data_IF_538613647335
#
_entry.id   IF_538613647335
#
_cell.length_a   1.000
_cell.length_b   1.000
_cell.length_c   1.000
_cell.angle_alpha   90.00
_cell.angle_beta   90.00
_cell.angle_gamma   90.00
#
_symmetry.space_group_name_H-M   'P 1'
#
loop_
_entity.id
_entity.type
_entity.pdbx_description
1 polymer ?
#
# COMPACT_ATOMS: atom_id res chain seq x y z
N UNK A 1 0.97 40.68 -78.10
CA UNK A 1 0.99 39.08 -78.12
C UNK A 1 2.48 39.19 -77.55
N UNK A 2 2.47 37.57 -77.33
CA UNK A 2 3.10 37.15 -76.33
C UNK A 2 4.49 37.49 -75.44
N UNK A 3 4.54 37.22 -74.09
CA UNK A 3 4.85 36.19 -73.67
C UNK A 3 4.87 35.86 -72.05
N UNK A 4 3.74 34.89 -72.33
CA UNK A 4 3.81 34.11 -70.83
C UNK A 4 4.61 32.98 -71.02
N UNK A 5 5.50 32.24 -69.96
CA UNK A 5 6.11 31.16 -69.93
C UNK A 5 7.37 31.53 -69.77
N UNK A 6 8.01 31.71 -68.74
CA UNK A 6 9.14 31.76 -67.93
C UNK A 6 9.10 31.76 -66.34
N UNK A 7 8.02 31.98 -65.57
CA UNK A 7 8.64 32.37 -64.11
C UNK A 7 7.65 31.12 -63.53
N UNK A 8 6.79 30.56 -64.45
CA UNK A 8 5.93 29.63 -63.40
C UNK A 8 6.39 27.57 -63.57
N UNK A 9 7.85 27.78 -63.67
CA UNK A 9 8.55 26.88 -63.85
C UNK A 9 9.65 26.49 -62.94
N UNK A 10 10.17 28.10 -62.66
CA UNK A 10 10.65 27.93 -60.95
C UNK A 10 10.03 27.82 -59.62
N UNK A 11 8.46 28.14 -59.36
CA UNK A 11 8.28 27.93 -58.34
C UNK A 11 7.81 26.55 -58.38
N UNK A 12 7.52 25.90 -59.34
CA UNK A 12 7.16 24.50 -58.73
C UNK A 12 8.19 23.64 -58.23
N UNK A 13 9.34 23.81 -58.80
CA UNK A 13 10.78 23.22 -58.00
C UNK A 13 11.87 23.92 -57.08
N UNK A 14 11.29 24.71 -56.31
CA UNK A 14 11.54 25.38 -54.99
C UNK A 14 10.36 24.92 -54.35
N UNK A 15 9.15 24.59 -54.74
CA UNK A 15 8.10 23.75 -53.55
C UNK A 15 7.99 22.40 -53.06
N UNK A 16 9.18 21.53 -53.97
CA UNK A 16 9.10 20.03 -54.17
C UNK A 16 10.47 20.06 -53.20
N UNK A 17 11.11 20.96 -52.42
CA UNK A 17 12.22 20.65 -51.48
C UNK A 17 11.56 21.11 -50.54
N UNK A 18 10.51 20.88 -49.96
CA UNK A 18 9.76 21.40 -48.41
C UNK A 18 9.45 19.78 -47.81
N UNK A 19 9.50 19.01 -48.64
CA UNK A 19 9.39 17.57 -47.80
C UNK A 19 10.22 17.12 -46.79
N UNK A 20 10.62 17.10 -45.79
CA UNK A 20 11.77 16.48 -45.17
C UNK A 20 12.16 15.06 -45.96
N UNK A 21 13.13 15.12 -46.35
CA UNK A 21 13.53 13.81 -46.83
C UNK A 21 13.83 12.54 -45.97
N UNK A 22 13.28 11.77 -45.80
CA UNK A 22 13.07 10.07 -44.80
C UNK A 22 13.61 9.05 -45.93
N UNK A 23 14.75 8.91 -45.68
CA UNK A 23 15.65 7.32 -46.05
C UNK A 23 14.38 6.25 -46.38
N UNK A 24 14.71 5.34 -47.47
CA UNK A 24 13.87 4.19 -47.30
C UNK A 24 14.62 3.24 -46.37
N UNK A 25 13.81 2.41 -45.52
CA UNK A 25 14.43 1.52 -44.85
C UNK A 25 15.07 0.31 -45.59
N UNK A 26 15.94 -0.07 -44.63
CA UNK A 26 17.07 -0.75 -45.24
C UNK A 26 16.96 -2.00 -44.28
N UNK A 27 18.27 -3.43 -44.98
CA UNK A 27 18.50 -4.50 -43.60
C UNK A 27 17.43 -5.26 -43.62
N UNK A 28 17.33 -6.61 -43.07
CA UNK A 28 16.71 -7.81 -42.92
C UNK A 28 15.32 -7.51 -42.31
N UNK A 29 14.77 -6.56 -41.91
CA UNK A 29 13.58 -5.58 -41.65
C UNK A 29 12.62 -4.62 -42.40
N UNK A 30 13.31 -4.50 -43.39
CA UNK A 30 13.06 -3.26 -44.29
C UNK A 30 11.35 -3.40 -44.40
N UNK A 31 11.19 -5.05 -44.58
CA UNK A 31 9.54 -4.92 -44.68
C UNK A 31 8.64 -4.39 -44.10
N UNK A 32 9.06 -4.33 -42.47
CA UNK A 32 8.64 -3.90 -41.47
C UNK A 32 8.43 -2.50 -40.72
N UNK A 33 9.37 -1.82 -41.49
CA UNK A 33 10.27 -0.51 -41.37
C UNK A 33 9.11 0.29 -42.31
N UNK A 34 8.96 1.69 -41.27
CA UNK A 34 8.54 2.86 -41.96
C UNK A 34 9.91 3.50 -42.96
N UNK A 35 9.81 4.55 -43.63
CA UNK A 35 10.54 5.79 -44.47
C UNK A 35 11.01 6.42 -43.03
N UNK A 36 12.38 6.44 -43.00
CA UNK A 36 12.53 7.01 -41.97
C UNK A 36 13.22 6.20 -40.83
N UNK A 37 12.32 5.10 -40.29
CA UNK A 37 12.78 4.10 -39.35
C UNK A 37 14.29 3.39 -39.65
N UNK A 38 14.73 3.10 -39.07
CA UNK A 38 16.06 1.68 -38.95
C UNK A 38 16.14 1.34 -37.33
N UNK A 39 16.31 0.42 -37.79
CA UNK A 39 16.40 -0.93 -36.48
C UNK A 39 18.12 -0.78 -36.12
N UNK A 40 18.01 -0.31 -35.05
CA UNK A 40 19.47 -0.38 -33.77
C UNK A 40 19.72 -1.38 -33.01
N UNK A 41 18.78 -2.09 -32.88
CA UNK A 41 18.88 -3.57 -31.89
C UNK A 41 17.64 -4.44 -32.17
N UNK A 42 18.33 -5.50 -32.41
CA UNK A 42 17.08 -6.68 -32.62
C UNK A 42 17.33 -7.98 -31.82
N UNK A 43 16.38 -8.52 -30.91
CA UNK A 43 16.43 -8.84 -29.74
C UNK A 43 15.35 -10.41 -29.80
N UNK A 44 15.83 -11.41 -30.84
CA UNK A 44 14.61 -12.93 -31.19
C UNK A 44 14.89 -13.48 -29.99
N UNK A 45 13.26 -13.96 -29.61
CA UNK A 45 13.07 -14.93 -28.60
C UNK A 45 11.91 -15.78 -29.35
N UNK A 46 12.09 -17.35 -29.43
CA UNK A 46 11.14 -17.73 -30.54
C UNK A 46 10.57 -17.59 -31.31
N UNK A 47 9.19 -17.59 -31.54
CA UNK A 47 8.63 -16.31 -32.00
C UNK A 47 8.42 -14.96 -32.40
N UNK A 48 8.80 -14.59 -31.08
CA UNK A 48 9.15 -13.23 -31.60
C UNK A 48 10.13 -12.26 -31.65
N UNK A 49 10.23 -11.08 -32.30
CA UNK A 49 11.17 -10.22 -32.11
C UNK A 49 10.89 -8.49 -31.89
N UNK A 50 11.61 -8.77 -30.43
CA UNK A 50 11.82 -6.99 -30.35
C UNK A 50 12.96 -6.26 -30.71
N UNK A 51 12.19 -4.98 -31.62
CA UNK A 51 12.81 -4.23 -32.23
C UNK A 51 13.47 -2.89 -31.74
N UNK A 52 14.31 -2.41 -31.55
CA UNK A 52 14.83 -0.70 -31.02
C UNK A 52 14.61 0.00 -32.44
N UNK A 53 14.11 0.56 -32.25
CA UNK A 53 13.81 1.48 -33.70
C UNK A 53 14.11 3.30 -33.55
N UNK A 54 15.04 3.60 -34.05
CA UNK A 54 15.05 5.06 -34.91
C UNK A 54 14.11 5.61 -35.57
N UNK A 55 13.57 6.51 -34.96
CA UNK A 55 12.99 7.08 -36.29
C UNK A 55 13.83 8.65 -36.62
N UNK A 56 14.35 8.68 -37.70
CA UNK A 56 15.18 10.38 -38.25
C UNK A 56 13.73 10.77 -39.36
N UNK A 57 13.63 12.23 -38.79
CA UNK A 57 13.10 12.91 -40.14
C UNK A 57 13.86 14.13 -40.59
N UNK A 58 14.32 14.91 -41.25
CA UNK A 58 14.52 16.07 -41.66
C UNK A 58 15.96 15.90 -42.33
N UNK A 59 16.89 17.06 -43.16
CA UNK A 59 17.99 16.80 -43.83
C UNK A 59 18.90 18.41 -43.54
N UNK A 60 18.31 19.21 -41.98
CA UNK A 60 19.56 19.99 -41.96
C UNK A 60 19.20 19.90 -40.03
N UNK A 61 20.05 21.41 -39.62
CA UNK A 61 20.50 21.05 -38.08
C UNK A 61 19.78 21.95 -37.27
N UNK A 62 18.17 21.92 -38.17
CA UNK A 62 17.35 22.81 -37.52
C UNK A 62 15.75 22.32 -37.60
N UNK A 63 15.47 20.71 -37.88
CA UNK A 63 14.29 20.47 -38.65
C UNK A 63 15.02 18.61 -37.97
N UNK A 64 15.74 18.26 -37.57
CA UNK A 64 15.97 16.75 -37.50
C UNK A 64 15.10 16.16 -35.83
N UNK A 65 14.11 15.87 -36.33
CA UNK A 65 12.86 15.17 -35.35
C UNK A 65 13.77 13.66 -35.14
N UNK A 66 14.24 12.96 -34.19
CA UNK A 66 14.71 11.83 -33.35
C UNK A 66 13.81 11.19 -32.64
N UNK A 67 13.65 10.26 -32.85
CA UNK A 67 12.15 9.34 -31.99
C UNK A 67 12.62 7.94 -31.85
N UNK A 68 13.30 7.40 -30.62
CA UNK A 68 13.35 6.24 -30.32
C UNK A 68 11.84 5.43 -29.84
N UNK A 69 11.68 3.93 -30.32
CA UNK A 69 10.83 2.91 -29.68
C UNK A 69 11.26 1.86 -30.30
N UNK A 70 10.05 1.24 -29.33
CA UNK A 70 9.94 -0.47 -29.75
C UNK A 70 9.12 -0.47 -30.47
N UNK A 71 8.84 -2.19 -31.70
CA UNK A 71 8.16 -2.79 -31.78
C UNK A 71 8.65 -3.95 -31.58
N UNK A 72 6.91 -5.02 -31.66
CA UNK A 72 7.54 -6.33 -31.51
C UNK A 72 7.24 -6.66 -32.31
N UNK A 73 7.61 -8.22 -33.29
CA UNK A 73 6.92 -9.19 -34.07
C UNK A 73 6.84 -10.16 -33.85
N UNK A 74 5.77 -11.04 -34.66
CA UNK A 74 5.87 -12.55 -34.29
C UNK A 74 5.33 -12.93 -35.56
N UNK A 75 6.76 -13.77 -35.89
CA UNK A 75 6.89 -14.73 -37.09
C UNK A 75 7.17 -13.35 -38.25
N UNK A 76 7.93 -12.42 -38.43
CA UNK A 76 7.74 -11.35 -39.37
C UNK A 76 6.90 -10.34 -38.95
N UNK A 77 5.60 -10.40 -38.48
CA UNK A 77 4.44 -9.73 -38.66
C UNK A 77 4.68 -8.94 -37.59
N UNK A 78 4.34 -7.62 -38.22
CA UNK A 78 3.98 -6.47 -36.74
C UNK A 78 2.93 -6.52 -36.32
N UNK A 79 2.97 -7.07 -34.62
CA UNK A 79 2.07 -7.47 -33.79
C UNK A 79 2.42 -6.28 -32.66
N UNK A 80 2.91 -5.51 -32.66
CA UNK A 80 2.99 -4.13 -31.94
C UNK A 80 4.00 -3.09 -32.50
N UNK A 81 2.78 -2.13 -33.05
CA UNK A 81 3.71 -1.18 -33.72
C UNK A 81 4.84 -0.30 -33.59
N UNK A 82 4.36 0.65 -32.18
CA UNK A 82 4.92 1.35 -31.54
C UNK A 82 5.04 1.47 -30.12
N UNK A 83 5.80 1.23 -28.89
CA UNK A 83 5.59 1.39 -27.92
C UNK A 83 7.55 1.83 -27.27
N UNK A 84 6.88 2.48 -26.25
CA UNK A 84 8.07 3.83 -25.56
C UNK A 84 8.76 3.05 -24.83
N UNK A 85 8.50 1.88 -23.70
CA UNK A 85 9.62 0.80 -23.60
C UNK A 85 8.86 -0.56 -23.75
N UNK A 86 9.62 -1.88 -23.51
CA UNK A 86 9.10 -3.21 -23.83
C UNK A 86 10.32 -3.50 -23.28
N UNK A 87 9.71 -4.44 -22.35
CA UNK A 87 10.71 -5.52 -21.75
C UNK A 87 10.19 -7.33 -21.66
N UNK A 88 11.00 -7.53 -21.57
CA UNK A 88 10.15 -9.48 -21.76
C UNK A 88 10.30 -9.48 -20.09
N UNK A 89 9.65 -10.02 -20.05
CA UNK A 89 9.45 -10.54 -18.20
C UNK A 89 10.44 -11.72 -18.21
N UNK A 90 11.92 -11.75 -17.14
CA UNK A 90 12.88 -12.50 -16.82
C UNK A 90 12.29 -13.51 -16.45
N UNK A 91 13.46 -14.61 -16.34
CA UNK A 91 13.32 -15.71 -16.08
C UNK A 91 11.95 -16.80 -15.98
N UNK A 92 11.10 -16.23 -17.06
CA UNK A 92 10.09 -17.52 -17.41
C UNK A 92 10.59 -17.78 -19.16
N UNK A 93 10.19 -19.64 -19.12
CA UNK A 93 10.74 -20.13 -20.37
C UNK A 93 9.95 -19.42 -21.42
N UNK A 94 8.77 -18.95 -21.37
CA UNK A 94 7.75 -18.50 -22.59
C UNK A 94 8.37 -17.56 -22.79
N UNK A 95 8.45 -16.85 -24.38
CA UNK A 95 8.17 -15.46 -24.28
C UNK A 95 6.87 -15.09 -24.23
N UNK A 96 7.36 -14.17 -23.08
CA UNK A 96 6.32 -13.21 -22.50
C UNK A 96 6.87 -11.54 -22.81
N UNK A 97 6.15 -10.55 -23.17
CA UNK A 97 6.35 -8.79 -22.97
C UNK A 97 5.72 -7.99 -22.38
N UNK A 98 6.36 -7.16 -22.05
CA UNK A 98 5.64 -5.87 -21.48
C UNK A 98 5.54 -5.14 -22.20
N UNK A 99 4.87 -4.45 -22.72
CA UNK A 99 4.93 -3.00 -23.36
C UNK A 99 4.23 -1.93 -23.02
N UNK A 100 4.62 -0.83 -22.89
CA UNK A 100 4.00 0.99 -22.93
C UNK A 100 3.70 1.25 -23.79
N UNK A 101 2.29 1.50 -24.37
CA UNK A 101 2.04 2.44 -25.32
C UNK A 101 1.21 2.99 -24.89
N UNK A 102 1.46 4.64 -25.70
CA UNK A 102 0.33 5.33 -25.98
C UNK A 102 -1.03 5.13 -26.77
N UNK A 103 -2.24 5.43 -26.16
CA UNK A 103 -3.08 4.76 -26.74
C UNK A 103 -4.19 5.88 -26.22
N UNK A 104 -4.38 6.55 -27.42
CA UNK A 104 -4.76 8.17 -27.37
C UNK A 104 -4.14 9.20 -26.56
N UNK A 105 -4.65 9.18 -25.92
CA UNK A 105 -4.10 10.38 -24.31
C UNK A 105 -3.72 9.35 -23.16
N UNK A 106 -3.65 8.21 -23.15
CA UNK A 106 -3.20 7.56 -21.97
C UNK A 106 -2.20 6.65 -21.87
N UNK A 107 -1.74 5.82 -21.30
CA UNK A 107 -0.31 5.32 -21.13
C UNK A 107 -0.88 3.88 -20.91
N UNK A 108 -0.95 2.92 -21.74
CA UNK A 108 -1.32 1.44 -21.18
C UNK A 108 -0.40 1.07 -21.12
N UNK A 109 -0.26 -0.29 -20.24
CA UNK A 109 0.49 -1.32 -20.11
C UNK A 109 0.14 -2.57 -21.71
N UNK A 110 0.43 -3.03 -22.17
CA UNK A 110 0.60 -4.34 -22.80
C UNK A 110 1.18 -5.58 -22.49
N UNK A 111 0.42 -6.88 -22.84
CA UNK A 111 0.95 -7.56 -22.57
C UNK A 111 0.77 -8.34 -23.17
N UNK A 112 2.05 -9.29 -24.20
CA UNK A 112 2.25 -10.39 -25.12
C UNK A 112 2.48 -11.73 -25.13
N UNK A 113 2.03 -12.35 -25.21
CA UNK A 113 2.61 -13.97 -25.58
C UNK A 113 1.84 -14.81 -26.07
N UNK A 114 2.58 -15.87 -26.26
CA UNK A 114 1.68 -17.02 -27.46
C UNK A 114 1.22 -17.87 -26.60
N UNK A 115 -0.09 -18.34 -27.43
CA UNK A 115 -1.41 -19.49 -26.55
C UNK A 115 -1.59 -20.10 -27.92
N UNK A 116 -1.30 -21.46 -27.86
CA UNK A 116 -1.61 -22.28 -28.74
C UNK A 116 -1.12 -21.74 -30.42
N UNK A 117 -0.13 -21.73 -30.17
CA UNK A 117 0.65 -21.16 -31.88
C UNK A 117 0.24 -19.69 -32.23
N UNK A 118 -0.22 -18.76 -31.27
CA UNK A 118 -1.00 -17.92 -31.82
C UNK A 118 -0.88 -17.03 -30.96
N UNK A 119 -0.30 -15.39 -31.63
CA UNK A 119 0.24 -14.50 -30.24
C UNK A 119 -1.45 -14.08 -29.96
N UNK A 120 -1.01 -13.63 -28.39
CA UNK A 120 -2.04 -13.04 -27.73
C UNK A 120 -1.56 -11.74 -27.19
N UNK A 121 -2.21 -10.32 -27.56
CA UNK A 121 -2.13 -8.72 -27.27
C UNK A 121 -3.37 -8.72 -26.25
N UNK A 122 -3.17 -8.50 -24.92
CA UNK A 122 -3.76 -8.43 -24.07
C UNK A 122 -3.43 -6.53 -23.42
N UNK A 123 -4.92 -6.31 -23.09
CA UNK A 123 -4.36 -4.67 -22.21
C UNK A 123 -4.06 -5.20 -20.62
N UNK A 124 -3.32 -4.89 -19.86
CA UNK A 124 -3.14 -4.77 -18.51
C UNK A 124 -3.82 -3.88 -17.81
N UNK A 125 -4.82 -4.40 -16.85
CA UNK A 125 -5.54 -3.14 -15.98
C UNK A 125 -4.92 -2.81 -14.87
N UNK A 126 -3.81 -1.96 -15.03
CA UNK A 126 -2.68 -1.31 -14.22
C UNK A 126 -3.74 -0.17 -13.06
N UNK A 127 -5.23 0.25 -13.96
CA UNK A 127 -5.43 1.50 -13.03
C UNK A 127 -4.61 2.56 -13.63
N UNK A 128 -5.36 4.01 -13.52
CA UNK A 128 -4.74 5.23 -13.93
C UNK A 128 -3.41 5.14 -13.00
N UNK A 129 -3.41 5.04 -11.67
CA UNK A 129 -2.06 5.34 -10.36
C UNK A 129 -1.03 4.10 -9.90
N UNK A 130 -1.01 3.20 -11.02
CA UNK A 130 0.55 2.36 -11.07
C UNK A 130 1.43 3.20 -10.59
N UNK A 131 1.98 2.99 -9.39
CA UNK A 131 3.26 3.11 -9.13
C UNK A 131 4.09 2.43 -8.84
N UNK A 132 4.71 2.72 -11.20
CA UNK A 132 6.39 1.85 -11.65
C UNK A 132 7.11 2.92 -11.03
N UNK A 133 8.05 1.72 -10.57
CA UNK A 133 9.55 2.22 -10.68
C UNK A 133 10.83 2.49 -11.86
N UNK A 134 11.71 2.78 -12.00
CA UNK A 134 12.65 3.00 -13.35
C UNK A 134 12.97 1.39 -13.37
N UNK A 135 12.97 0.27 -12.60
CA UNK A 135 13.62 -0.80 -12.73
C UNK A 135 12.53 -1.67 -12.63
N UNK A 136 11.89 -1.51 -12.00
CA UNK A 136 10.26 -2.20 -12.16
C UNK A 136 9.12 -1.49 -12.99
N UNK A 137 9.30 -1.45 -13.93
CA UNK A 137 7.81 -0.96 -14.87
C UNK A 137 6.68 -1.23 -14.92
N UNK A 138 6.73 -2.94 -14.84
CA UNK A 138 6.06 -3.73 -15.28
C UNK A 138 5.69 -5.02 -14.20
N UNK A 139 5.29 -3.67 -13.17
CA UNK A 139 4.84 -4.52 -11.88
C UNK A 139 6.21 -5.65 -10.90
N UNK A 140 6.24 -6.09 -9.82
CA UNK A 140 6.73 -6.11 -8.46
C UNK A 140 7.22 -7.71 -8.52
N UNK A 141 8.41 -8.31 -8.81
CA UNK A 141 9.00 -9.29 -9.03
C UNK A 141 8.95 -10.22 -7.59
N UNK A 142 7.87 -11.00 -7.39
CA UNK A 142 7.34 -11.60 -6.08
C UNK A 142 8.32 -13.02 -5.92
N UNK A 143 8.34 -13.55 -7.00
CA UNK A 143 8.75 -15.42 -7.29
C UNK A 143 8.84 -15.25 -8.91
N UNK A 144 9.53 -16.21 -8.96
CA UNK A 144 9.73 -16.86 -10.20
C UNK A 144 8.37 -16.63 -11.04
N UNK A 145 8.06 -16.47 -12.21
CA UNK A 145 6.28 -16.28 -13.11
C UNK A 145 5.35 -15.45 -11.83
N UNK A 146 5.73 -14.93 -10.90
CA UNK A 146 4.53 -14.08 -10.28
C UNK A 146 4.89 -12.50 -9.95
N UNK A 147 4.79 -11.89 -10.71
CA UNK A 147 4.22 -10.33 -10.68
C UNK A 147 3.56 -9.79 -9.53
N UNK A 148 3.80 -8.71 -9.04
CA UNK A 148 2.84 -8.09 -8.43
C UNK A 148 2.19 -6.95 -8.63
N UNK A 149 0.70 -6.26 -8.79
CA UNK A 149 1.05 -4.93 -9.35
C UNK A 149 0.07 -4.11 -8.30
N UNK A 150 0.42 -3.30 -7.30
CA UNK A 150 -0.19 -2.71 -6.31
C UNK A 150 -1.28 -1.72 -6.79
N UNK A 151 -2.13 -1.44 -6.28
CA UNK A 151 -3.40 -0.03 -6.32
C UNK A 151 -3.10 0.89 -5.07
N UNK A 152 -2.99 1.78 -5.59
CA UNK A 152 -3.18 3.39 -4.52
C UNK A 152 -3.94 3.16 -3.30
N UNK A 153 -4.93 3.05 -3.70
CA UNK A 153 -6.55 2.77 -3.21
C UNK A 153 -6.98 0.99 -2.83
N UNK A 154 -6.31 0.34 -3.52
CA UNK A 154 -7.38 -0.84 -3.69
C UNK A 154 -5.68 -1.53 -3.66
N UNK A 155 -6.38 -3.41 -2.82
CA UNK A 155 -5.18 -4.47 -2.64
C UNK A 155 -4.22 -4.37 -4.37
N UNK A 156 -4.68 -4.05 -5.40
CA UNK A 156 -3.53 -4.48 -6.50
C UNK A 156 -3.96 -5.62 -7.09
N UNK A 157 -3.48 -6.29 -7.95
CA UNK A 157 -3.40 -7.48 -8.60
C UNK A 157 -2.05 -8.35 -8.98
N UNK A 158 -2.31 -9.82 -8.96
CA UNK A 158 -1.18 -10.61 -9.83
C UNK A 158 -1.02 -10.66 -10.56
N UNK A 159 -0.11 -10.97 -11.46
CA UNK A 159 0.35 -11.34 -13.01
C UNK A 159 0.76 -13.16 -12.71
N UNK A 160 0.46 -13.69 -13.32
CA UNK A 160 1.10 -15.30 -12.95
C UNK A 160 1.70 -16.23 -14.73
N UNK A 161 2.52 -16.11 -14.89
CA UNK A 161 2.79 -17.10 -15.64
C UNK A 161 2.54 -18.55 -15.13
N UNK A 162 1.94 -19.33 -16.32
CA UNK A 162 1.60 -20.73 -16.45
C UNK A 162 1.81 -20.91 -17.67
N UNK A 163 2.73 -22.62 -17.92
CA UNK A 163 3.18 -23.29 -19.30
C UNK A 163 2.75 -23.03 -20.41
N UNK A 164 1.00 -22.41 -20.89
CA UNK A 164 0.25 -22.04 -21.55
C UNK A 164 -0.54 -20.62 -21.80
N UNK A 165 -0.12 -20.30 -20.34
CA UNK A 165 -1.10 -18.65 -20.31
C UNK A 165 -0.43 -17.71 -19.27
N UNK A 166 -0.67 -16.70 -19.32
CA UNK A 166 -0.84 -15.07 -18.17
C UNK A 166 -2.25 -14.96 -17.40
N UNK A 167 -2.03 -15.42 -16.25
CA UNK A 167 -3.02 -15.56 -15.26
C UNK A 167 -3.18 -14.02 -14.86
N UNK A 168 -3.82 -13.22 -14.99
CA UNK A 168 -4.26 -12.07 -14.05
C UNK A 168 -5.35 -12.19 -13.06
N UNK A 169 -5.16 -12.34 -12.01
CA UNK A 169 -5.57 -12.15 -10.42
C UNK A 169 -6.12 -11.04 -9.83
N UNK A 170 -7.15 -10.60 -9.92
CA UNK A 170 -7.22 -9.12 -8.88
C UNK A 170 -7.32 -9.56 -7.69
N UNK A 171 -6.67 -8.78 -7.03
CA UNK A 171 -6.76 -8.84 -5.14
C UNK A 171 -8.11 -8.40 -5.13
N UNK A 172 -8.76 -9.24 -3.92
CA UNK A 172 -9.67 -8.97 -3.62
C UNK A 172 -10.03 -7.72 -2.53
N UNK A 173 -10.82 -6.65 -2.15
CA UNK A 173 -10.63 -5.32 -1.63
C UNK A 173 -11.26 -6.59 0.04
N UNK A 174 -10.55 -5.95 0.89
CA UNK A 174 -11.00 -7.30 2.18
C UNK A 174 -11.96 -6.08 2.45
N UNK A 175 -12.39 -4.78 2.49
CA UNK A 175 -13.35 -3.75 3.25
C UNK A 175 -13.25 -2.78 2.15
N UNK A 176 -14.77 -2.30 1.69
CA UNK A 176 -14.70 -1.11 1.20
C UNK A 176 -15.59 -0.23 2.02
N UNK A 177 -15.14 1.13 1.74
CA UNK A 177 -15.97 2.05 2.68
C UNK A 177 -15.71 2.78 3.67
N UNK A 178 -16.54 2.93 4.66
CA UNK A 178 -16.00 3.66 6.19
C UNK A 178 -15.88 3.02 6.80
N UNK A 179 -15.27 1.29 6.77
CA UNK A 179 -15.49 0.58 7.75
C UNK A 179 -13.80 -0.22 7.13
N UNK A 180 -13.25 0.50 5.98
CA UNK A 180 -11.67 -0.06 5.55
C UNK A 180 -10.89 -0.11 6.78
N UNK A 181 -9.85 -0.46 6.70
CA UNK A 181 -8.45 -0.84 7.26
C UNK A 181 -7.29 0.24 6.64
N UNK A 182 -7.65 0.18 5.36
CA UNK A 182 -6.54 0.13 4.10
C UNK A 182 -5.70 -1.06 4.81
N UNK A 183 -6.09 -2.12 4.69
CA UNK A 183 -5.48 -3.13 4.64
C UNK A 183 -4.78 -3.63 2.63
N UNK A 184 -4.46 -2.66 2.29
CA UNK A 184 -4.72 -2.84 0.96
C UNK A 184 -2.94 -2.91 0.28
N UNK A 185 -1.93 -3.33 1.11
CA UNK A 185 -0.69 -3.45 0.83
C UNK A 185 -0.66 -5.35 0.74
N UNK A 186 -0.19 -6.04 0.17
CA UNK A 186 -0.09 -7.45 -0.41
C UNK A 186 1.10 -7.68 -0.15
N UNK A 187 1.23 -8.29 1.82
CA UNK A 187 2.47 -8.87 2.43
C UNK A 187 2.57 -10.19 1.99
N UNK A 188 1.60 -11.12 2.13
CA UNK A 188 2.07 -12.58 1.81
C UNK A 188 0.92 -13.51 1.07
N UNK A 189 1.21 -14.53 0.46
CA UNK A 189 0.02 -15.38 -0.31
C UNK A 189 0.23 -16.61 0.37
N UNK A 190 -0.82 -17.52 0.71
CA UNK A 190 -1.06 -18.73 1.37
C UNK A 190 -0.13 -19.62 0.44
N UNK A 191 0.23 -20.83 0.84
CA UNK A 191 1.00 -22.08 0.12
C UNK A 191 0.13 -22.59 -0.70
N UNK A 192 -0.87 -22.48 -1.11
CA UNK A 192 -1.94 -23.23 -1.93
C UNK A 192 -1.97 -21.86 -3.17
N UNK A 193 -2.11 -20.64 -2.50
CA UNK A 193 -2.54 -19.29 -3.78
C UNK A 193 -4.07 -19.26 -3.45
N UNK A 194 -4.73 -19.47 -2.26
CA UNK A 194 -6.14 -19.60 -2.16
C UNK A 194 -6.69 -18.42 -1.65
N UNK A 195 -5.74 -17.30 -0.29
CA UNK A 195 -5.59 -16.71 0.25
C UNK A 195 -4.58 -15.55 0.01
N UNK A 196 -4.40 -14.55 1.12
CA UNK A 196 -3.96 -13.35 0.63
C UNK A 196 -3.90 -12.54 2.25
N UNK A 197 -2.66 -12.42 2.70
CA UNK A 197 -2.45 -11.58 3.78
C UNK A 197 -2.04 -10.00 3.42
N UNK A 198 -3.15 -9.02 3.76
CA UNK A 198 -3.21 -7.63 3.47
C UNK A 198 -2.45 -7.13 4.92
N UNK A 199 -1.97 -5.90 4.31
CA UNK A 199 -1.23 -5.16 5.84
C UNK A 199 -2.18 -3.70 5.25
N UNK A 200 -2.01 -2.93 6.38
CA UNK A 200 -2.20 -1.23 6.57
C UNK A 200 -0.82 -0.23 5.73
N UNK A 201 0.10 -0.71 5.46
CA UNK A 201 1.13 -0.15 5.51
C UNK A 201 2.48 -0.93 4.80
N UNK A 202 2.97 0.02 3.59
CA UNK A 202 4.56 -0.75 3.19
C UNK A 202 5.68 -0.29 3.99
N UNK A 203 5.24 0.23 4.84
CA UNK A 203 6.86 0.88 5.61
C UNK A 203 6.69 0.39 7.17
N UNK A 204 5.40 0.85 7.57
CA UNK A 204 5.39 0.11 9.42
C UNK A 204 4.06 -0.35 9.30
N UNK A 205 3.95 -1.63 8.72
CA UNK A 205 2.71 -2.12 9.27
C UNK A 205 2.09 -2.73 10.65
N UNK A 206 0.80 -2.06 10.64
CA UNK A 206 0.69 -2.33 12.49
C UNK A 206 -0.41 -3.35 12.54
N UNK A 207 -1.11 -3.47 11.53
CA UNK A 207 -2.15 -4.59 11.22
C UNK A 207 -2.03 -5.80 9.99
N UNK A 208 -3.30 -6.86 10.36
CA UNK A 208 -3.03 -7.44 8.91
C UNK A 208 -4.14 -8.30 8.98
N UNK A 209 -4.91 -8.41 7.59
CA UNK A 209 -6.16 -8.99 7.66
C UNK A 209 -5.87 -10.10 6.50
N UNK A 210 -6.74 -11.07 5.86
CA UNK A 210 -6.26 -12.06 5.57
C UNK A 210 -7.78 -12.12 4.71
N UNK A 211 -8.32 -12.20 3.21
CA UNK A 211 -9.20 -12.51 2.73
C UNK A 211 -8.96 -13.62 1.52
N UNK A 212 -9.64 -14.38 1.15
CA UNK A 212 -9.60 -15.50 0.58
C UNK A 212 -9.77 -14.87 -0.71
N UNK A 213 -9.73 -15.65 -2.26
CA UNK A 213 -9.93 -15.15 -3.25
C UNK A 213 -11.25 -15.20 -4.25
N UNK A 214 -12.48 -15.04 -3.11
CA UNK A 214 -13.39 -15.05 -3.33
C UNK A 214 -14.12 -13.98 -2.52
N UNK A 215 -13.19 -12.96 -1.97
CA UNK A 215 -13.69 -11.87 -1.25
C UNK A 215 -13.58 -12.20 0.31
N UNK A 216 -13.56 -12.95 0.74
CA UNK A 216 -14.05 -13.76 2.04
C UNK A 216 -12.93 -13.53 3.24
N UNK A 217 -13.63 -12.61 3.86
CA UNK A 217 -12.53 -12.13 5.22
C UNK A 217 -12.47 -13.13 6.30
N UNK A 218 -11.19 -12.55 7.25
CA UNK A 218 -11.32 -13.07 8.58
C UNK A 218 -11.03 -12.00 9.31
N UNK A 219 -11.37 -12.01 10.58
CA UNK A 219 -11.07 -11.07 11.82
C UNK A 219 -9.86 -10.23 11.10
N UNK A 220 -9.69 -9.12 11.67
CA UNK A 220 -8.18 -8.47 11.26
C UNK A 220 -7.59 -8.53 12.67
N UNK A 221 -6.11 -8.44 12.90
CA UNK A 221 -5.38 -8.48 13.75
C UNK A 221 -4.70 -7.29 14.23
N UNK A 222 -4.71 -6.78 14.46
CA UNK A 222 -3.44 -5.90 15.43
C UNK A 222 -2.41 -6.01 15.49
N UNK A 223 -1.28 -5.71 15.31
CA UNK A 223 0.36 -6.01 14.74
C UNK A 223 0.92 -4.77 15.86
N UNK A 224 2.28 -5.05 16.39
CA UNK A 224 2.62 -4.06 16.99
C UNK A 224 3.45 -3.13 15.75
N UNK A 225 3.43 -2.04 15.87
CA UNK A 225 4.25 -1.19 14.75
C UNK A 225 6.01 -1.86 14.39
N UNK A 226 5.56 -2.05 13.15
CA UNK A 226 6.91 -2.54 12.74
C UNK A 226 7.36 -1.26 11.70
N UNK A 227 8.80 -0.78 12.04
CA UNK A 227 9.03 0.20 11.21
C UNK A 227 10.16 -0.90 10.27
N UNK A 228 9.70 -0.59 8.89
CA UNK A 228 11.01 -1.42 7.90
C UNK A 228 11.86 -0.32 7.50
N UNK A 229 13.32 -1.19 7.68
CA UNK A 229 14.47 -0.45 7.21
C UNK A 229 14.20 0.65 5.59
N UNK A 230 14.08 1.63 6.38
CA UNK A 230 14.74 2.56 4.72
C UNK A 230 15.17 1.95 3.53
N UNK A 231 15.04 2.35 1.81
CA UNK A 231 15.48 2.07 0.88
C UNK A 231 17.03 2.84 1.22
N UNK A 232 17.75 2.25 1.43
CA UNK A 232 19.18 2.92 1.55
C UNK A 232 19.78 3.86 1.01
N UNK A 233 19.05 3.91 -0.34
CA UNK A 233 18.62 5.31 -1.22
C UNK A 233 17.16 5.44 -1.78
N UNK A 234 16.52 6.02 -1.05
CA UNK A 234 15.17 6.53 -1.47
C UNK A 234 15.02 6.78 -2.95
N UNK A 235 16.27 7.12 -3.65
CA UNK A 235 16.40 7.49 -5.34
C UNK A 235 17.01 6.32 -5.82
N UNK A 236 17.12 4.80 -5.03
CA UNK A 236 17.54 4.14 -5.66
C UNK A 236 16.31 3.33 -5.95
N UNK A 237 16.27 3.39 -7.53
CA UNK A 237 14.74 2.93 -8.24
C UNK A 237 15.21 1.71 -8.60
N UNK A 238 16.69 0.87 -8.52
CA UNK A 238 16.99 -0.42 -8.52
C UNK A 238 16.65 -1.38 -7.94
N UNK A 239 16.05 -0.90 -6.75
CA UNK A 239 15.41 -2.08 -5.26
C UNK A 239 13.74 -2.58 -5.26
N UNK A 240 13.54 -3.60 -5.15
CA UNK A 240 12.15 -3.68 -5.14
C UNK A 240 11.77 -3.20 -3.98
N UNK A 241 10.70 -2.43 -3.72
CA UNK A 241 10.12 -1.26 -2.19
C UNK A 241 9.31 -2.48 -1.60
N UNK A 242 9.10 -3.34 -2.01
CA UNK A 242 8.12 -4.39 -1.62
C UNK A 242 8.50 -5.68 -1.07
N UNK A 243 10.31 -5.91 -1.37
CA UNK A 243 10.60 -6.90 -0.86
C UNK A 243 11.03 -7.50 0.71
N UNK A 244 11.03 -5.44 1.03
CA UNK A 244 11.10 -5.83 2.78
C UNK A 244 10.28 -6.56 3.29
N UNK A 245 9.18 -6.01 3.03
CA UNK A 245 7.69 -6.25 3.57
C UNK A 245 7.69 -7.59 3.41
N UNK A 246 7.47 -8.52 2.45
CA UNK A 246 7.63 -9.35 2.27
C UNK A 246 8.47 -10.64 3.12
N UNK A 247 9.68 -9.90 2.88
CA UNK A 247 10.79 -10.43 3.94
C UNK A 247 10.33 -10.49 5.53
N UNK A 248 10.23 -9.57 6.08
CA UNK A 248 9.41 -8.79 7.16
C UNK A 248 8.06 -10.00 6.98
N UNK A 249 7.61 -10.05 6.46
CA UNK A 249 5.82 -10.77 6.36
C UNK A 249 6.43 -12.43 6.58
N UNK A 250 7.54 -13.09 5.91
CA UNK A 250 7.69 -14.49 6.06
C UNK A 250 8.39 -14.80 7.19
N UNK A 251 9.11 -13.92 8.11
CA UNK A 251 9.15 -13.91 9.59
C UNK A 251 8.19 -13.86 10.11
N UNK A 252 7.39 -12.74 10.40
CA UNK A 252 6.01 -11.96 11.32
C UNK A 252 4.86 -12.58 11.30
N UNK A 253 4.83 -14.00 10.15
CA UNK A 253 2.95 -14.09 9.80
C UNK A 253 3.61 -15.81 9.37
N UNK A 254 2.82 -16.20 9.96
CA UNK A 254 2.92 -17.95 9.83
C UNK A 254 1.20 -18.34 9.47
N UNK A 255 1.41 -19.06 8.03
CA UNK A 255 -0.05 -18.72 7.84
C UNK A 255 -0.44 -20.47 8.35
N UNK A 256 -1.87 -20.80 8.65
CA UNK A 256 -2.57 -21.82 9.38
C UNK A 256 -3.78 -21.95 8.89
N UNK A 257 -4.42 -23.20 9.02
CA UNK A 257 -5.90 -23.75 8.42
C UNK A 257 -6.57 -23.66 10.17
N UNK A 258 -7.17 -22.62 9.74
CA UNK A 258 -8.38 -22.77 11.18
C UNK A 258 -9.21 -23.62 11.57
N UNK A 259 -10.26 -23.89 12.41
CA UNK A 259 -11.23 -25.04 12.88
C UNK A 259 -11.96 -25.56 11.61
N UNK A 260 -12.02 -24.19 10.73
CA UNK A 260 -13.21 -24.96 9.51
C UNK A 260 -12.49 -25.08 8.23
N UNK A 261 -10.99 -25.31 8.45
CA UNK A 261 -10.30 -25.08 7.22
C UNK A 261 -9.79 -23.90 6.15
N UNK A 262 -10.18 -23.11 6.83
CA UNK A 262 -9.76 -21.55 5.82
C UNK A 262 -8.46 -21.80 6.60
N UNK A 263 -7.90 -20.98 5.14
CA UNK A 263 -6.65 -20.12 5.82
C UNK A 263 -6.68 -18.67 6.95
N UNK A 264 -5.83 -18.64 7.53
CA UNK A 264 -5.00 -17.59 8.41
C UNK A 264 -3.74 -17.79 8.77
N UNK A 265 -3.79 -16.00 9.18
CA UNK A 265 -2.33 -15.90 9.36
C UNK A 265 -1.89 -15.86 11.32
N UNK A 266 -0.98 -16.42 11.69
CA UNK A 266 -0.43 -16.10 12.95
C UNK A 266 0.73 -15.35 13.30
N UNK A 267 0.39 -14.29 14.27
CA UNK A 267 1.89 -13.52 14.51
C UNK A 267 2.57 -14.28 14.58
N UNK A 268 3.93 -14.00 14.93
CA UNK A 268 5.04 -14.89 14.88
C UNK A 268 6.23 -13.88 15.72
N UNK A 269 6.11 -13.69 16.72
CA UNK A 269 6.89 -13.14 17.71
C UNK A 269 8.55 -14.06 18.63
N UNK A 270 9.48 -13.13 18.29
CA UNK A 270 10.72 -13.92 18.66
C UNK A 270 10.51 -14.36 20.25
N UNK A 271 9.38 -13.49 20.96
CA UNK A 271 9.58 -14.19 22.50
C UNK A 271 8.17 -14.19 22.46
N UNK A 272 7.61 -15.61 23.77
CA UNK A 272 6.56 -15.84 24.40
C UNK A 272 5.80 -14.68 24.61
N UNK A 273 4.35 -14.37 24.37
CA UNK A 273 3.47 -13.42 24.50
C UNK A 273 3.86 -13.39 26.58
N UNK A 274 4.04 -11.98 26.86
CA UNK A 274 4.09 -12.28 28.33
C UNK A 274 3.28 -12.77 28.93
N UNK A 275 3.03 -13.44 30.03
CA UNK A 275 1.61 -13.05 31.11
C UNK A 275 0.89 -11.60 31.40
N UNK A 276 0.39 -11.68 31.26
CA UNK A 276 -0.50 -9.99 31.54
C UNK A 276 -1.87 -9.90 32.11
N UNK A 277 -1.90 -9.66 33.29
CA UNK A 277 -2.89 -9.06 34.58
C UNK A 277 -3.79 -8.91 33.76
N UNK A 278 -3.78 -7.77 33.09
CA UNK A 278 -5.10 -6.73 32.13
C UNK A 278 -4.76 -7.12 30.75
N UNK A 279 -4.82 -7.79 29.69
CA UNK A 279 -4.56 -7.41 28.43
C UNK A 279 -5.16 -6.29 27.45
N UNK A 280 -6.25 -6.20 28.12
CA UNK A 280 -7.21 -4.36 27.68
C UNK A 280 -6.19 -3.27 28.07
N UNK A 281 -5.63 -3.31 29.33
CA UNK A 281 -5.07 -2.16 29.41
C UNK A 281 -3.59 -1.99 28.83
N UNK A 282 -2.84 -3.31 28.91
CA UNK A 282 -1.41 -3.26 27.77
C UNK A 282 -1.67 -2.58 26.56
N UNK A 283 -2.79 -2.78 25.45
CA UNK A 283 -3.27 -1.23 24.67
C UNK A 283 -2.84 -0.11 24.83
N UNK A 284 -2.88 0.43 26.01
CA UNK A 284 -2.86 1.55 25.96
C UNK A 284 -1.35 2.01 27.16
N UNK A 285 -1.10 0.72 27.97
CA UNK A 285 -0.01 1.15 28.65
C UNK A 285 1.43 0.77 28.26
N UNK A 286 1.10 -0.07 26.57
CA UNK A 286 2.91 -0.61 26.28
C UNK A 286 2.27 -1.11 24.88
N UNK A 287 2.09 -0.17 23.84
CA UNK A 287 1.97 -0.57 22.48
C UNK A 287 2.48 -1.93 21.95
N UNK A 288 3.69 -2.39 21.88
CA UNK A 288 4.97 -3.72 21.87
C UNK A 288 4.23 -4.69 22.40
N UNK A 289 3.81 -4.68 23.91
CA UNK A 289 3.09 -5.81 24.47
C UNK A 289 1.58 -5.80 24.29
N UNK A 290 0.97 -5.31 23.78
CA UNK A 290 -0.46 -5.19 24.17
C UNK A 290 -1.05 -5.05 22.57
N UNK A 291 0.02 -4.61 21.56
CA UNK A 291 -1.13 -5.21 20.39
C UNK A 291 -0.55 -6.64 19.82
N UNK A 292 0.63 -7.32 20.62
CA UNK A 292 1.07 -9.01 20.33
C UNK A 292 -0.13 -9.58 20.76
N UNK A 293 -1.46 -9.02 21.73
CA UNK A 293 -2.30 -9.91 21.85
C UNK A 293 -3.49 -9.59 20.97
N UNK A 294 -4.37 -10.40 20.01
CA UNK A 294 -5.46 -10.93 19.51
C UNK A 294 -6.54 -10.74 20.27
N UNK A 295 -7.92 -10.50 19.85
CA UNK A 295 -9.04 -10.56 20.03
C UNK A 295 -10.27 -11.38 19.43
N UNK A 296 -10.04 -11.79 18.13
CA UNK A 296 -10.31 -12.21 17.16
C UNK A 296 -10.66 -13.92 18.00
N UNK A 297 -12.01 -13.83 18.06
CA UNK A 297 -12.51 -14.94 18.69
C UNK A 297 -12.18 -16.34 17.66
N UNK A 298 -12.40 -16.80 16.60
CA UNK A 298 -12.30 -17.39 15.55
C UNK A 298 -10.67 -17.69 15.27
N UNK A 299 -10.02 -17.14 15.57
CA UNK A 299 -8.32 -17.00 15.98
C UNK A 299 -7.62 -17.81 16.59
N UNK A 300 -7.26 -18.60 16.25
CA UNK A 300 -7.10 -19.96 17.35
C UNK A 300 -5.85 -19.61 18.17
N UNK A 301 -5.12 -18.33 17.75
CA UNK A 301 -3.49 -17.85 18.24
C UNK A 301 -3.93 -15.99 19.05
N UNK A 302 -5.45 -16.16 19.13
CA UNK A 302 -6.20 -15.08 19.72
C UNK A 302 -6.55 -15.02 21.26
N UNK A 303 -6.39 -14.63 22.07
CA UNK A 303 -6.51 -14.58 23.55
C UNK A 303 -8.39 -15.00 23.34
N UNK A 304 -8.53 -16.35 24.61
CA UNK A 304 -9.86 -16.45 24.81
C UNK A 304 -10.66 -15.80 25.66
N UNK A 305 -11.77 -15.67 25.58
CA UNK A 305 -13.01 -14.61 26.40
C UNK A 305 -13.61 -13.85 25.69
N UNK A 306 -13.32 -13.81 24.69
CA UNK A 306 -13.65 -12.67 23.74
C UNK A 306 -15.02 -13.12 22.93
N UNK A 307 -15.26 -12.60 22.37
CA UNK A 307 -16.77 -12.96 21.25
C UNK A 307 -17.11 -11.96 21.00
N UNK A 308 -17.52 -11.80 19.52
CA UNK A 308 -17.65 -10.60 18.07
C UNK A 308 -18.80 -10.32 18.74
N UNK A 309 -18.89 -8.58 18.55
CA UNK A 309 -19.94 -7.93 19.52
C UNK A 309 -20.95 -7.64 18.04
N UNK A 310 -22.00 -8.42 18.75
CA UNK A 310 -23.32 -7.86 17.45
C UNK A 310 -23.42 -6.21 17.48
N UNK A 311 -24.17 -6.09 15.86
CA UNK A 311 -23.96 -4.81 15.97
C UNK A 311 -24.69 -3.87 16.72
N UNK A 312 -26.05 -4.29 17.25
CA UNK A 312 -27.06 -4.13 18.23
C UNK A 312 -26.04 -3.05 19.62
N UNK A 313 -24.88 -3.86 20.12
CA UNK A 313 -23.70 -3.24 20.88
C UNK A 313 -23.11 -2.16 20.32
N UNK A 314 -22.13 -2.40 18.86
CA UNK A 314 -21.42 -1.55 18.61
C UNK A 314 -22.43 -0.25 18.45
N UNK A 315 -23.45 0.03 18.15
CA UNK A 315 -24.56 1.19 17.44
C UNK A 315 -24.71 1.83 18.97
N UNK A 316 -25.08 1.25 19.89
CA UNK A 316 -24.93 1.68 21.22
C UNK A 316 -23.57 2.37 21.86
N UNK A 317 -22.84 1.81 21.21
CA UNK A 317 -21.06 2.48 22.03
C UNK A 317 -21.26 3.85 20.91
N UNK A 318 -21.01 3.67 19.80
CA UNK A 318 -20.65 4.70 19.06
C UNK A 318 -21.44 5.34 17.99
N UNK A 319 -22.80 5.47 17.27
CA UNK A 319 -23.66 5.68 16.86
C UNK A 319 -24.28 4.84 15.88
N UNK A 320 -25.71 5.29 16.06
CA UNK A 320 -26.82 4.16 15.42
C UNK A 320 -26.89 3.67 14.24
N UNK A 321 -25.95 4.40 12.97
CA UNK A 321 -25.39 3.70 11.82
C UNK A 321 -24.11 3.40 11.73
N UNK A 322 -23.44 3.21 12.69
CA UNK A 322 -21.76 2.57 12.63
C UNK A 322 -21.95 1.37 13.29
N UNK A 323 -21.62 0.25 12.53
CA UNK A 323 -21.17 -1.01 12.64
C UNK A 323 -19.72 -1.75 12.17
N UNK A 324 -18.79 -1.08 12.55
CA UNK A 324 -17.71 -2.07 12.05
C UNK A 324 -17.77 -3.72 12.22
N UNK A 325 -16.78 -4.19 11.39
CA UNK A 325 -16.96 -5.54 11.89
C UNK A 325 -16.17 -6.34 12.65
N UNK A 326 -15.24 -5.57 13.24
CA UNK A 326 -13.74 -5.76 14.18
C UNK A 326 -14.54 -5.32 15.67
N UNK A 327 -15.56 -5.91 15.95
CA UNK A 327 -15.67 -5.22 17.27
C UNK A 327 -16.04 -6.50 18.38
N UNK A 328 -15.51 -6.42 19.93
CA UNK A 328 -15.30 -7.41 20.46
C UNK A 328 -15.79 -6.77 21.60
N UNK A 329 -16.74 -8.20 22.33
CA UNK A 329 -16.90 -8.41 23.79
C UNK A 329 -16.58 -9.18 24.54
N UNK A 330 -16.61 -9.01 25.91
CA UNK A 330 -15.62 -10.01 26.68
C UNK A 330 -16.78 -11.04 27.17
N UNK A 331 -16.59 -11.89 27.18
CA UNK A 331 -17.97 -13.55 27.10
C UNK A 331 -18.07 -13.11 29.09
N UNK A 332 -17.02 -12.81 30.06
CA UNK A 332 -17.14 -12.60 30.86
C UNK A 332 -17.20 -11.89 31.42
N UNK A 333 -17.71 -11.02 33.00
CA UNK A 333 -17.18 -9.46 33.65
C UNK A 333 -15.76 -9.19 33.08
N UNK A 334 -15.06 -8.14 32.63
CA UNK A 334 -14.11 -7.75 32.35
C UNK A 334 -13.91 -6.28 32.84
N UNK A 335 -12.72 -5.97 33.78
CA UNK A 335 -12.57 -4.59 34.37
C UNK A 335 -11.13 -4.31 33.43
N UNK A 336 -10.94 -2.79 32.92
CA UNK A 336 -10.24 -2.21 32.88
C UNK A 336 -9.85 -0.56 33.73
N UNK A 337 -8.64 0.45 33.76
CA UNK A 337 -8.64 0.81 34.53
C UNK A 337 -9.61 1.00 35.41
N UNK A 338 -10.39 0.59 36.65
CA UNK A 338 -11.13 0.15 37.79
C UNK A 338 -12.26 0.77 37.12
N UNK A 339 -12.70 0.21 35.25
CA UNK A 339 -14.15 0.01 35.08
C UNK A 339 -14.18 -0.63 34.36
N UNK A 340 -15.65 -1.32 34.39
CA UNK A 340 -15.72 -2.82 33.26
C UNK A 340 -15.90 -2.12 31.75
N UNK A 341 -15.58 -3.15 30.92
CA UNK A 341 -15.69 -3.43 29.88
C UNK A 341 -16.45 -3.80 28.77
N UNK A 342 -17.04 -2.56 27.95
CA UNK A 342 -18.20 -3.51 27.39
C UNK A 342 -18.01 -3.32 25.96
N UNK A 343 -17.07 -2.81 25.51
CA UNK A 343 -16.72 -3.08 23.87
C UNK A 343 -15.20 -2.48 23.69
N UNK A 344 -14.57 -3.52 22.59
CA UNK A 344 -13.50 -3.35 22.21
C UNK A 344 -13.54 -2.89 20.64
N UNK A 345 -12.75 -1.98 19.99
CA UNK A 345 -13.39 -1.77 18.54
C UNK A 345 -11.65 -1.78 18.09
N UNK A 346 -11.04 -2.44 17.34
CA UNK A 346 -9.75 -2.89 16.23
C UNK A 346 -10.62 -1.84 14.88
N UNK A 347 -10.36 -0.33 14.47
CA UNK A 347 -10.26 0.15 13.51
C UNK A 347 -8.78 0.86 13.15
N UNK A 348 -9.45 1.37 11.74
CA UNK A 348 -8.45 2.73 11.27
C UNK A 348 -8.52 4.19 12.30
N UNK A 349 -7.36 4.43 12.36
CA UNK A 349 -7.12 5.85 13.01
C UNK A 349 -7.12 6.92 11.95
N UNK A 350 -7.64 8.07 12.47
CA UNK A 350 -7.95 9.58 11.48
C UNK A 350 -6.46 9.92 10.95
N UNK A 351 -5.62 9.36 11.84
CA UNK A 351 -3.97 10.33 10.73
C UNK A 351 -3.75 9.07 10.12
N UNK A 352 -4.32 7.85 9.95
CA UNK A 352 -3.18 6.80 9.52
C UNK A 352 -2.97 5.45 10.03
N UNK A 353 -2.83 4.69 9.87
CA UNK A 353 -2.84 3.16 10.96
C UNK A 353 -3.76 2.64 11.05
N UNK A 354 -3.98 1.50 12.64
CA UNK A 354 -5.01 0.98 12.70
C UNK A 354 -4.89 1.09 14.31
N UNK A 355 -5.88 1.23 15.02
CA UNK A 355 -5.50 1.12 16.22
C UNK A 355 -6.86 0.64 17.13
N UNK A 356 -7.04 0.82 18.39
CA UNK A 356 -7.75 0.04 19.53
C UNK A 356 -8.50 1.11 19.60
N UNK A 357 -10.23 0.78 20.04
CA UNK A 357 -11.23 2.12 21.10
C UNK A 357 -11.65 1.04 21.46
N UNK A 358 -11.89 1.35 23.19
CA UNK A 358 -11.86 0.78 24.08
C UNK A 358 -13.39 1.39 24.82
N UNK A 359 -14.33 0.85 24.82
CA UNK A 359 -15.43 1.78 25.92
C UNK A 359 -15.90 0.73 26.91
N UNK A 360 -15.98 1.50 27.84
CA UNK A 360 -15.61 1.64 29.80
C UNK A 360 -16.87 2.49 30.22
N UNK A 361 -17.60 1.70 30.84
CA UNK A 361 -18.77 2.06 31.91
C UNK A 361 -18.37 2.90 33.06
N UNK A 362 -17.80 3.67 32.78
CA UNK A 362 -16.98 4.51 34.26
C UNK A 362 -17.19 6.08 33.47
N UNK A 363 -16.72 6.89 34.45
CA UNK A 363 -16.25 8.35 34.30
C UNK A 363 -14.98 8.67 33.71
N UNK A 364 -14.83 9.41 32.54
CA UNK A 364 -13.64 9.67 31.73
C UNK A 364 -12.53 10.32 32.61
N UNK A 365 -13.54 11.05 33.78
CA UNK A 365 -12.28 11.47 34.83
C UNK A 365 -11.60 10.27 35.82
N UNK A 366 -12.36 9.70 35.84
CA UNK A 366 -12.14 8.57 36.97
C UNK A 366 -11.08 7.24 36.33
N UNK A 367 -11.04 6.88 34.73
CA UNK A 367 -10.28 6.11 34.24
C UNK A 367 -9.35 6.94 33.92
N UNK A 368 -9.21 7.99 33.70
CA UNK A 368 -8.37 8.89 33.12
C UNK A 368 -7.18 8.99 34.90
N UNK A 369 -7.26 8.98 35.81
CA UNK A 369 -6.80 8.87 37.06
C UNK A 369 -6.30 7.40 37.19
N UNK A 370 -7.10 6.26 37.11
CA UNK A 370 -6.75 5.43 37.06
C UNK A 370 -5.61 4.99 35.88
N UNK A 371 -5.81 5.49 34.78
CA UNK A 371 -4.69 5.26 34.44
C UNK A 371 -3.15 5.64 34.39
N UNK A 372 -3.55 7.30 34.34
CA UNK A 372 -2.19 8.38 35.47
C UNK A 372 -1.84 7.30 36.66
N UNK A 373 -2.58 6.62 37.64
CA UNK A 373 -1.33 5.64 38.49
C UNK A 373 -0.86 4.38 37.83
N UNK A 374 -1.70 4.13 36.91
CA UNK A 374 -0.58 2.74 35.90
C UNK A 374 0.39 3.04 35.19
N UNK A 375 0.52 4.26 34.40
CA UNK A 375 1.55 4.76 34.41
C UNK A 375 2.67 5.33 35.37
N UNK A 376 2.49 5.70 36.07
CA UNK A 376 3.13 6.08 37.45
C UNK A 376 3.86 4.76 38.04
N UNK A 377 2.70 3.72 38.71
CA UNK A 377 3.37 3.17 39.36
C UNK A 377 4.20 2.04 38.54
N UNK A 378 4.31 2.08 36.93
CA UNK A 378 5.30 1.38 35.88
C UNK A 378 6.42 1.72 35.49
N UNK A 379 6.38 3.03 35.96
CA UNK A 379 7.75 4.20 35.48
C UNK A 379 7.61 4.15 34.03
N UNK A 380 6.52 4.50 33.21
CA UNK A 380 6.44 4.50 32.18
C UNK A 380 5.76 6.29 31.80
N UNK A 381 6.96 6.62 30.94
CA UNK A 381 6.95 8.31 30.61
C UNK A 381 5.89 8.65 29.56
N UNK A 382 5.18 9.96 29.95
CA UNK A 382 4.31 10.07 29.31
C UNK A 382 3.80 12.10 29.31
N UNK A 383 2.74 12.69 28.57
CA UNK A 383 2.72 13.76 28.48
C UNK A 383 0.77 13.70 28.31
N UNK A 384 0.37 14.64 29.40
CA UNK A 384 -0.74 14.70 29.20
C UNK A 384 -1.10 16.13 28.41
N UNK A 385 -2.06 16.23 27.74
CA UNK A 385 -2.17 17.65 27.08
C UNK A 385 -2.89 18.90 28.06
N UNK A 386 -3.68 18.17 28.66
CA UNK A 386 -4.39 19.19 29.95
C UNK A 386 -3.22 19.90 31.03
N UNK A 387 -2.19 19.05 30.80
CA UNK A 387 -1.32 19.86 31.75
C UNK A 387 0.19 21.07 30.85
N UNK A 388 -0.47 21.01 29.44
CA UNK A 388 0.52 21.63 28.78
C UNK A 388 0.03 23.31 29.05
N UNK A 389 1.12 24.42 28.75
CA UNK A 389 0.78 25.91 29.10
C UNK A 389 -0.60 26.36 27.85
N UNK A 390 -1.42 26.86 28.48
CA UNK A 390 -2.63 27.46 27.42
C UNK A 390 -1.99 29.18 26.48
N UNK A 391 -2.36 29.16 25.44
CA UNK A 391 -2.05 29.58 24.30
C UNK A 391 -1.30 30.81 24.38
N UNK A 392 -0.38 31.42 24.23
CA UNK A 392 0.19 32.98 23.62
C UNK A 392 0.18 32.57 22.53
N UNK A 393 0.83 31.55 21.57
CA UNK A 393 1.26 31.74 20.37
C UNK A 393 0.77 30.36 19.81
N UNK A 394 0.83 30.27 18.09
CA UNK A 394 0.16 29.20 17.16
C UNK A 394 1.47 28.31 17.20
N UNK A 395 2.69 27.80 18.21
CA UNK A 395 3.36 26.84 17.34
C UNK A 395 3.89 26.54 18.81
N UNK A 396 4.52 24.96 18.74
CA UNK A 396 5.32 24.27 19.89
C UNK A 396 4.18 24.18 21.17
N UNK A 397 2.65 23.85 21.51
CA UNK A 397 2.11 22.93 22.56
C UNK A 397 2.89 21.93 23.12
N UNK A 398 2.68 21.97 24.17
CA UNK A 398 3.46 20.98 24.61
C UNK A 398 4.56 20.33 24.87
N UNK A 399 5.75 21.14 23.45
CA UNK A 399 6.98 20.82 23.33
C UNK A 399 7.91 20.73 24.30
N UNK A 400 8.18 21.72 25.43
CA UNK A 400 9.10 21.50 26.84
C UNK A 400 8.31 20.09 27.46
N UNK A 401 7.33 19.92 27.80
CA UNK A 401 7.15 18.35 28.22
C UNK A 401 7.44 17.18 27.60
N UNK A 402 7.24 17.54 26.75
CA UNK A 402 7.44 16.51 25.24
C UNK A 402 9.13 16.68 25.50
N UNK A 403 9.88 16.85 25.20
CA UNK A 403 10.96 17.54 25.56
C UNK A 403 11.97 17.03 26.97
N UNK A 404 11.31 17.55 28.03
CA UNK A 404 11.51 16.77 29.26
C UNK A 404 10.89 15.24 29.24
N UNK A 405 10.37 14.53 28.91
CA UNK A 405 9.58 12.96 28.73
C UNK A 405 10.78 12.60 28.06
N UNK A 406 10.45 12.55 26.77
CA UNK A 406 11.17 11.90 25.75
C UNK A 406 12.73 12.61 25.30
N UNK A 407 12.91 13.20 25.84
CA UNK A 407 14.42 14.05 25.10
C UNK A 407 14.67 14.18 23.92
N UNK A 408 13.54 14.56 23.02
CA UNK A 408 13.95 15.24 21.73
C UNK A 408 13.88 16.96 21.62
N UNK A 409 14.85 17.25 20.93
CA UNK A 409 15.12 18.71 20.75
C UNK A 409 14.36 19.84 19.97
N UNK A 410 13.89 19.02 18.69
CA UNK A 410 13.84 19.87 17.92
C UNK A 410 12.92 19.24 16.25
N UNK A 411 11.97 20.03 16.79
CA UNK A 411 10.24 19.56 15.96
C UNK A 411 10.10 18.21 16.69
N UNK A 412 8.45 18.51 16.90
CA UNK A 412 7.54 17.23 17.07
C UNK A 412 7.28 16.58 15.43
N UNK A 413 6.46 15.05 15.36
CA UNK A 413 6.62 15.02 14.47
C UNK A 413 4.69 15.43 14.14
N UNK A 414 5.16 16.09 12.78
CA UNK A 414 4.13 16.74 12.12
C UNK A 414 2.58 16.51 12.58
N UNK A 415 2.42 14.87 12.25
CA UNK A 415 1.05 14.26 12.60
C UNK A 415 1.18 14.52 14.33
N UNK A 416 1.99 14.40 15.04
CA UNK A 416 1.24 14.60 16.46
C UNK A 416 1.26 16.10 17.19
N UNK A 417 2.02 16.86 15.82
CA UNK A 417 1.54 18.32 16.33
C UNK A 417 -0.43 18.72 15.63
N UNK A 418 -0.22 18.10 14.70
CA UNK A 418 -1.45 17.98 14.08
C UNK A 418 -2.27 17.54 15.12
N UNK A 419 -2.18 16.56 15.91
CA UNK A 419 -2.66 15.50 16.65
C UNK A 419 -3.37 16.43 17.96
N UNK A 420 -2.25 17.26 18.81
CA UNK A 420 -2.37 18.04 19.64
C UNK A 420 -2.95 19.33 19.22
N UNK A 421 -3.16 19.84 18.26
CA UNK A 421 -4.00 20.77 18.04
C UNK A 421 -5.26 20.71 17.61
N UNK A 422 -6.14 19.36 17.26
CA UNK A 422 -7.38 18.75 16.80
C UNK A 422 -7.46 18.42 18.31
N UNK A 423 -6.67 18.33 18.97
CA UNK A 423 -7.51 18.20 20.33
C UNK A 423 -8.21 19.40 21.19
N UNK A 424 -7.58 20.57 20.60
CA UNK A 424 -8.37 21.87 21.05
C UNK A 424 -9.63 22.33 21.48
N UNK A 425 -10.42 22.14 22.40
CA UNK A 425 -11.61 22.47 22.90
C UNK A 425 -12.37 21.27 22.21
N UNK A 426 -11.76 19.90 22.26
CA UNK A 426 -12.88 18.49 22.03
C UNK A 426 -12.36 18.14 24.04
N UNK A 427 -13.44 17.63 23.64
CA UNK A 427 -13.94 16.78 25.29
C UNK A 427 -12.58 15.65 25.35
N UNK A 428 -12.61 15.49 26.82
CA UNK A 428 -11.28 14.17 26.92
C UNK A 428 -9.52 15.11 27.22
N UNK A 429 -9.17 14.34 27.80
CA UNK A 429 -7.54 14.11 27.85
C UNK A 429 -6.80 13.37 26.86
N UNK A 430 -5.68 13.63 26.42
CA UNK A 430 -5.15 13.24 25.51
C UNK A 430 -3.67 13.11 26.47
N UNK A 431 -3.53 11.54 26.06
CA UNK A 431 -2.13 10.99 26.70
C UNK A 431 -1.23 10.58 25.29
N UNK A 432 0.34 11.02 25.53
CA UNK A 432 1.33 11.08 24.85
C UNK A 432 2.44 9.70 25.57
N UNK A 433 2.51 8.37 24.77
CA UNK A 433 3.88 7.78 25.59
C UNK A 433 4.93 7.72 24.32
N UNK A 434 6.06 6.81 24.50
CA UNK A 434 6.92 7.19 23.45
C UNK A 434 6.55 6.34 22.16
N UNK A 435 5.53 5.85 22.09
CA UNK A 435 5.19 4.90 20.95
C UNK A 435 3.73 5.16 20.19
N UNK A 436 3.04 5.79 21.39
CA UNK A 436 1.38 6.16 20.92
C UNK A 436 0.76 7.26 21.71
N UNK A 437 -0.20 8.02 20.87
CA UNK A 437 -1.25 8.65 21.62
C UNK A 437 -2.65 8.39 21.66
N UNK A 438 -3.39 8.31 22.68
CA UNK A 438 -4.81 8.36 22.76
C UNK A 438 -5.21 9.34 23.92
N UNK A 439 -6.56 9.01 23.36
CA UNK A 439 -7.18 9.81 24.50
C UNK A 439 -8.56 9.03 25.23
N UNK A 440 -8.61 10.15 26.38
CA UNK A 440 -9.92 9.53 27.35
C UNK A 440 -10.67 10.50 27.31
N UNK A 441 -11.67 10.30 26.52
CA UNK A 441 -12.95 11.06 26.48
C UNK A 441 -14.57 10.66 26.72
N UNK A 442 -15.76 11.26 26.87
CA UNK A 442 -16.84 10.95 26.97
C UNK A 442 -17.24 10.05 26.15
N UNK A 443 -18.38 9.07 26.23
CA UNK A 443 -19.02 7.98 25.23
C UNK A 443 -20.05 9.08 25.11
N UNK A 444 -20.64 8.63 23.77
CA UNK A 444 -21.64 9.76 23.82
C UNK A 444 -23.28 9.26 23.63
N UNK A 445 -23.01 8.05 24.35
CA UNK A 445 -24.34 7.91 25.23
C UNK A 445 -23.83 6.87 26.78
N UNK A 446 -23.22 7.85 27.02
CA UNK A 446 -22.37 7.78 28.40
C UNK A 446 -21.04 6.81 28.58
N UNK A 447 -20.60 6.70 29.60
CA UNK A 447 -19.61 6.18 29.89
C UNK A 447 -18.03 6.67 29.51
N UNK A 448 -17.16 6.11 29.26
CA UNK A 448 -15.40 6.23 28.55
C UNK A 448 -15.19 6.08 27.21
N UNK A 449 -14.22 6.74 26.58
CA UNK A 449 -14.12 5.64 25.40
C UNK A 449 -12.23 6.44 25.65
N UNK A 450 -11.91 5.35 25.41
CA UNK A 450 -10.43 4.95 25.18
C UNK A 450 -10.13 4.87 23.89
N UNK A 451 -9.57 5.54 23.16
CA UNK A 451 -9.38 5.57 21.51
C UNK A 451 -7.64 6.02 21.68
N UNK A 452 -7.09 5.16 21.23
CA UNK A 452 -6.22 5.31 20.10
C UNK A 452 -5.84 5.84 19.03
N UNK A 453 -5.10 7.40 18.94
CA UNK A 453 -5.87 8.14 17.88
C UNK A 453 -4.29 8.43 16.84
N UNK A 454 -3.13 8.27 17.61
CA UNK A 454 -1.75 7.86 16.90
C UNK A 454 -0.81 6.49 17.47
N UNK A 455 -0.48 5.77 16.24
CA UNK A 455 0.68 5.28 16.60
C UNK A 455 2.10 5.40 16.18
N UNK A 456 3.27 5.87 16.58
CA UNK A 456 4.24 6.00 16.06
C UNK A 456 5.09 6.39 17.17
N UNK A 457 6.88 6.23 16.89
CA UNK A 457 7.69 6.30 18.06
C UNK A 457 8.09 7.05 17.44
N UNK A 458 7.42 8.16 18.83
CA UNK A 458 8.13 9.61 19.06
C UNK A 458 9.68 10.17 19.78
N UNK A 459 10.34 9.07 20.02
CA UNK A 459 11.86 8.77 19.81
C UNK A 459 12.50 9.08 18.53
N UNK A 460 12.40 8.83 17.62
CA UNK A 460 12.66 8.72 16.27
C UNK A 460 12.80 10.30 16.11
N UNK A 461 13.77 10.60 15.16
CA UNK A 461 14.03 12.41 14.64
C UNK A 461 13.35 12.05 12.99
N UNK A 462 13.10 11.15 12.78
CA UNK A 462 12.79 11.15 10.94
C UNK A 462 10.87 11.43 10.70
#
# INVERSE_FOLDING_TARGET
>A
MPVSACIRLVIASLLAACSPYTEPPEGPYAGVLKRGESVTLAEPDGPFTALSILYRQGGGYLTSTEISSKRLLYRDRVLLDKAETMARWPDIAQPVYFASVVDNTDTVVKLVYEKNGAPVLGKLNTGADYRATRRYPFGFPMAPGLLYFPGQLWPGFLLRAQPQAVVQSMLPDPLAGPYSLHANTLASISPDGAAYALVNSEYAPSGVMVVDAQGSHRDAIGLPVTYLADLEDSRDETANPYQRLWDWAGKALSWRRNAVGRWEVQPVFADAAPELNNPVEELFLDEQRGYRLCFAPDNAACLPGWRKAASSEVQQAFSADYAPPFAYAPVAPAQAFGAPVSLLLFARMGLGGTGYTLQLDGEPGAVAVQLTARLAQRGIAYVRTDQCPRRTDTIDKCKALLVQQFSRPESQARELEQLISSMEGQPGVLFILSHTAFVVRPGEQGGSLLQTLLRADFSRQD
#
